data_IF_241988966356
#
_entry.id   IF_241988966356
#
_cell.length_a   1.000
_cell.length_b   1.000
_cell.length_c   1.000
_cell.angle_alpha   90.00
_cell.angle_beta   90.00
_cell.angle_gamma   90.00
#
_symmetry.space_group_name_H-M   'P 1'
#
loop_
_entity.id
_entity.type
_entity.pdbx_description
1 polymer ?
#
# COMPACT_ATOMS: atom_id res chain seq x y z
N UNK A 1 -21.56 1.93 11.77
CA UNK A 1 -20.25 1.34 12.16
C UNK A 1 -19.49 1.77 10.94
N UNK A 2 -20.27 2.17 9.73
CA UNK A 2 -19.15 1.99 8.85
C UNK A 2 -18.58 3.98 8.75
N UNK A 3 -19.51 4.45 8.92
CA UNK A 3 -18.35 6.17 9.88
C UNK A 3 -17.51 5.92 10.71
N UNK A 4 -17.39 5.53 11.93
CA UNK A 4 -16.57 5.39 13.10
C UNK A 4 -15.75 4.37 12.47
N UNK A 5 -15.76 3.36 11.55
CA UNK A 5 -14.43 3.21 11.12
C UNK A 5 -13.50 3.85 10.16
N UNK A 6 -13.90 4.70 9.25
CA UNK A 6 -13.65 5.39 8.69
C UNK A 6 -12.74 6.22 9.77
N UNK A 7 -13.64 7.10 10.15
CA UNK A 7 -12.75 8.04 11.14
C UNK A 7 -11.73 8.00 12.10
N UNK A 8 -11.05 6.40 12.63
CA UNK A 8 -10.06 5.65 12.95
C UNK A 8 -9.50 5.42 11.88
N UNK A 9 -9.66 5.29 10.25
CA UNK A 9 -8.84 4.71 9.46
C UNK A 9 -8.03 5.91 9.75
N UNK A 10 -8.77 7.13 9.12
CA UNK A 10 -8.33 8.18 8.66
C UNK A 10 -7.10 9.14 9.84
N UNK A 11 -7.59 8.61 11.03
CA UNK A 11 -6.22 9.31 12.05
C UNK A 11 -5.14 8.25 11.73
N UNK A 12 -5.43 6.77 11.34
CA UNK A 12 -3.87 6.53 11.22
C UNK A 12 -3.49 6.33 9.36
N UNK A 13 -4.02 7.16 9.06
CA UNK A 13 -3.84 7.74 7.72
C UNK A 13 -4.24 7.32 6.40
N UNK A 14 -5.14 6.21 6.08
CA UNK A 14 -6.08 5.53 4.99
C UNK A 14 -7.27 6.43 5.23
N UNK A 15 -7.61 6.70 4.07
CA UNK A 15 -8.65 6.85 3.71
C UNK A 15 -9.46 5.86 3.12
N UNK A 16 -10.49 4.71 2.91
CA UNK A 16 -10.79 3.71 2.18
C UNK A 16 -12.29 4.48 1.42
N UNK A 17 -12.53 4.96 0.86
CA UNK A 17 -13.21 5.00 -0.52
C UNK A 17 -13.56 3.86 -1.69
N UNK A 18 -15.19 3.37 -1.47
CA UNK A 18 -15.06 2.05 -2.60
C UNK A 18 -15.87 2.85 -3.46
N UNK A 19 -15.32 2.44 -4.52
CA UNK A 19 -15.48 3.04 -5.94
C UNK A 19 -16.92 2.42 -6.76
N UNK A 20 -16.88 2.72 -7.77
CA UNK A 20 -17.96 2.10 -8.86
C UNK A 20 -17.69 1.10 -8.74
N UNK A 21 -18.58 -0.35 -9.30
CA UNK A 21 -17.80 -1.45 -9.28
C UNK A 21 -17.07 -1.92 -8.31
N UNK A 22 -16.87 -1.93 -7.11
CA UNK A 22 -16.32 -2.58 -5.97
C UNK A 22 -14.57 -2.42 -6.04
N UNK A 23 -14.30 -1.24 -6.89
CA UNK A 23 -12.54 -0.88 -7.26
C UNK A 23 -12.82 0.01 -5.24
N UNK A 24 -11.66 -0.66 -5.02
CA UNK A 24 -10.91 -0.57 -3.72
C UNK A 24 -10.06 0.73 -3.97
N UNK A 25 -10.34 2.52 -3.52
CA UNK A 25 -9.65 3.84 -3.71
C UNK A 25 -9.32 3.36 -2.48
N UNK A 26 -7.91 3.28 -2.48
CA UNK A 26 -7.20 4.18 -0.71
C UNK A 26 -6.29 5.30 -0.75
N UNK A 27 -6.23 6.19 -0.53
CA UNK A 27 -5.91 7.21 -0.12
C UNK A 27 -4.68 7.24 0.72
N UNK A 28 -3.61 7.63 0.88
CA UNK A 28 -2.79 7.51 2.33
C UNK A 28 -1.89 8.77 2.30
N UNK A 29 -1.72 9.80 3.41
CA UNK A 29 -1.54 10.69 3.37
C UNK A 29 0.31 9.75 4.51
N UNK A 30 1.06 10.05 3.22
CA UNK A 30 2.49 9.78 3.93
C UNK A 30 3.79 10.92 3.96
N UNK A 31 4.26 10.97 5.08
CA UNK A 31 6.08 12.08 5.00
C UNK A 31 6.51 11.76 3.99
N UNK A 32 7.37 13.05 3.90
CA UNK A 32 8.07 13.48 2.89
C UNK A 32 9.42 12.07 2.72
N UNK A 33 9.78 12.22 4.14
CA UNK A 33 11.19 10.64 3.86
C UNK A 33 10.45 9.35 3.55
N UNK A 34 9.43 9.56 3.48
CA UNK A 34 8.86 7.66 3.19
C UNK A 34 8.67 7.69 1.45
N UNK A 35 8.34 8.78 1.28
CA UNK A 35 7.85 8.83 -0.32
C UNK A 35 9.03 8.95 -0.98
N UNK A 36 10.31 9.34 -0.44
CA UNK A 36 12.00 9.24 -1.05
C UNK A 36 12.39 7.99 -0.68
N UNK A 37 11.89 7.48 0.50
CA UNK A 37 12.56 5.94 0.40
C UNK A 37 11.84 5.24 -0.10
N UNK A 38 10.70 5.35 -1.26
CA UNK A 38 9.84 4.68 -1.48
C UNK A 38 9.77 3.33 -1.04
N UNK A 39 9.24 3.57 0.68
CA UNK A 39 8.55 2.53 1.63
C UNK A 39 6.94 2.63 1.62
N UNK A 40 6.52 1.97 1.22
CA UNK A 40 5.42 1.73 1.23
C UNK A 40 4.77 1.59 2.11
N UNK A 41 3.40 2.14 2.98
CA UNK A 41 3.31 2.02 4.23
C UNK A 41 2.21 0.48 4.62
N UNK A 42 2.97 -0.60 3.33
CA UNK A 42 2.23 -1.75 4.16
C UNK A 42 3.20 -2.51 4.68
N UNK A 43 3.71 -1.74 5.78
CA UNK A 43 5.09 -2.45 6.54
C UNK A 43 3.86 -2.14 7.84
N UNK A 44 3.13 -2.78 8.32
CA UNK A 44 2.42 -2.96 9.71
C UNK A 44 2.69 -4.20 9.97
N UNK A 45 3.11 -4.18 11.17
CA UNK A 45 3.46 -5.64 12.14
C UNK A 45 4.79 -6.38 11.66
N UNK A 46 4.57 -7.49 11.08
CA UNK A 46 5.49 -8.37 11.19
C UNK A 46 5.73 -8.64 9.60
N UNK A 47 5.02 -7.61 9.13
CA UNK A 47 5.19 -7.79 7.02
C UNK A 47 7.28 -7.27 7.12
N UNK A 48 7.87 -8.34 6.51
CA UNK A 48 8.91 -7.77 5.58
C UNK A 48 8.82 -7.43 3.91
N UNK A 49 9.18 -6.55 3.87
CA UNK A 49 9.18 -5.96 2.52
C UNK A 49 10.68 -5.57 1.79
N UNK A 50 10.88 -5.62 0.88
CA UNK A 50 12.06 -5.24 0.08
C UNK A 50 11.64 -4.83 -1.95
N UNK A 51 12.32 -3.46 -2.32
CA UNK A 51 12.31 -3.04 -3.06
C UNK A 51 13.24 -3.49 -4.23
N UNK A 52 13.55 -4.30 -5.24
CA UNK A 52 14.53 -3.93 -6.29
C UNK A 52 14.42 -3.00 -7.02
N UNK A 53 15.18 -1.92 -7.63
CA UNK A 53 14.87 -0.75 -9.07
C UNK A 53 15.81 -1.90 -9.58
N UNK A 54 14.89 -2.01 -10.62
CA UNK A 54 15.26 -2.30 -11.89
C UNK A 54 15.81 -1.77 -13.51
N UNK A 55 15.35 -0.48 -13.07
CA UNK A 55 14.99 0.38 -14.51
C UNK A 55 14.75 1.74 -13.61
N UNK A 56 14.99 3.24 -14.17
CA UNK A 56 14.38 4.15 -13.31
C UNK A 56 13.19 4.46 -13.34
N UNK A 57 12.53 3.65 -14.27
CA UNK A 57 11.21 3.70 -14.23
C UNK A 57 10.66 2.32 -13.37
N UNK A 58 11.29 1.11 -13.61
CA UNK A 58 10.69 0.21 -12.85
C UNK A 58 11.57 -1.05 -11.67
N UNK A 59 10.52 -0.96 -11.34
CA UNK A 59 11.04 -1.85 -10.14
C UNK A 59 10.24 -2.88 -9.65
N UNK A 60 10.47 -3.74 -9.00
CA UNK A 60 10.20 -4.95 -8.31
C UNK A 60 9.71 -5.01 -6.51
N UNK A 61 8.51 -5.59 -6.57
CA UNK A 61 8.23 -5.37 -5.05
C UNK A 61 8.00 -6.80 -4.53
N UNK A 62 8.44 -7.36 -2.89
CA UNK A 62 8.20 -8.47 -2.76
C UNK A 62 8.17 -8.38 -1.13
N UNK A 63 6.82 -8.85 -0.61
CA UNK A 63 6.68 -8.64 1.09
C UNK A 63 6.17 -10.08 1.32
N UNK A 64 6.15 -10.26 2.38
CA UNK A 64 6.18 -11.67 3.49
C UNK A 64 5.35 -11.40 5.02
N UNK A 65 4.61 -11.38 5.21
CA UNK A 65 3.69 -10.96 6.74
C UNK A 65 3.44 -12.43 7.56
N UNK A 66 3.73 -13.06 8.31
CA UNK A 66 3.52 -14.22 9.06
C UNK A 66 2.44 -14.33 10.18
N UNK A 67 1.62 -13.22 10.43
CA UNK A 67 0.28 -13.36 11.01
C UNK A 67 -0.63 -11.90 10.68
N UNK A 68 -1.36 -12.83 9.80
CA UNK A 68 -1.54 -13.58 9.16
C UNK A 68 -0.48 -13.71 8.23
N UNK A 69 -0.25 -15.26 7.76
CA UNK A 69 0.56 -15.75 6.78
C UNK A 69 -0.15 -15.07 5.45
N UNK A 70 0.35 -14.31 5.06
CA UNK A 70 0.20 -13.65 3.61
C UNK A 70 1.45 -12.88 3.10
N UNK A 71 1.83 -13.08 1.84
CA UNK A 71 2.94 -12.54 1.26
C UNK A 71 2.58 -12.13 -0.22
N UNK A 72 3.53 -11.41 -0.99
CA UNK A 72 2.75 -11.26 -2.48
C UNK A 72 4.28 -10.31 -3.12
N UNK A 73 4.05 -10.16 -4.37
CA UNK A 73 5.36 -9.92 -5.45
C UNK A 73 4.39 -9.38 -6.28
N UNK A 74 5.42 -7.90 -7.27
CA UNK A 74 4.68 -7.12 -8.50
C UNK A 74 5.80 -6.69 -9.02
N UNK A 75 5.49 -6.07 -9.91
CA UNK A 75 6.49 -5.06 -10.88
C UNK A 75 5.62 -3.71 -10.62
N UNK A 76 6.24 -2.74 -10.78
CA UNK A 76 6.02 -1.33 -10.63
C UNK A 76 6.19 -0.47 -10.88
N UNK A 77 5.71 0.21 -12.40
CA UNK A 77 5.93 1.16 -13.37
C UNK A 77 6.02 2.39 -13.19
N UNK A 78 6.91 3.33 -12.76
CA UNK A 78 6.19 4.77 -12.88
C UNK A 78 5.81 5.48 -14.67
N UNK A 79 5.03 5.86 -14.45
CA UNK A 79 4.69 6.70 -15.44
C UNK A 79 4.95 8.09 -16.19
N UNK A 80 5.35 8.66 -14.92
CA UNK A 80 5.71 10.32 -14.33
C UNK A 80 6.05 10.08 -13.21
N UNK A 81 6.51 11.48 -12.71
CA UNK A 81 6.76 12.25 -11.64
C UNK A 81 5.74 11.58 -10.39
N UNK A 82 4.84 11.56 -11.01
CA UNK A 82 3.14 11.57 -10.03
C UNK A 82 2.32 10.17 -10.03
N UNK A 83 2.28 9.66 -11.00
CA UNK A 83 1.50 8.38 -11.08
C UNK A 83 2.62 7.06 -11.30
N UNK A 84 2.29 5.93 -10.65
CA UNK A 84 2.41 4.59 -11.14
C UNK A 84 1.95 3.93 -11.42
N UNK A 85 1.94 2.78 -12.16
CA UNK A 85 1.21 1.46 -12.29
C UNK A 85 1.41 0.20 -11.70
N UNK A 86 1.21 -0.67 -10.81
CA UNK A 86 1.64 -1.76 -10.50
C UNK A 86 0.88 -3.38 -10.79
N UNK A 87 1.33 -4.36 -11.22
CA UNK A 87 0.47 -5.45 -11.41
C UNK A 87 1.31 -6.45 -10.11
N UNK A 88 0.28 -6.57 -9.07
CA UNK A 88 0.55 -7.49 -8.14
C UNK A 88 -0.14 -8.92 -7.89
N UNK A 89 0.67 -10.42 -7.31
CA UNK A 89 0.06 -11.38 -7.02
C UNK A 89 -0.13 -11.49 -5.38
N UNK A 90 -0.56 -11.40 -4.73
CA UNK A 90 -1.06 -11.40 -3.27
C UNK A 90 -1.40 -13.49 -3.04
N UNK A 91 -1.21 -13.54 -2.09
CA UNK A 91 -1.58 -14.93 -1.45
C UNK A 91 -1.52 -14.79 -0.02
N UNK A 92 -2.96 -15.00 -0.25
CA UNK A 92 -3.09 -15.44 1.68
C UNK A 92 -3.54 -16.64 2.27
N UNK A 93 -2.76 -16.87 2.88
CA UNK A 93 -3.18 -18.28 4.08
C UNK A 93 -3.80 -17.94 5.00
N UNK A 94 -4.99 -17.79 5.19
CA UNK A 94 -5.60 -17.58 6.65
C UNK A 94 -6.53 -19.41 6.65
N UNK A 95 -6.71 -19.91 7.77
CA UNK A 95 -7.20 -21.15 8.18
C UNK A 95 -7.63 -21.96 7.43
N UNK A 96 -6.70 -22.97 6.99
CA UNK A 96 -7.41 -24.21 5.47
C UNK A 96 -7.79 -23.46 4.08
N UNK A 97 -7.91 -22.09 4.06
CA UNK A 97 -8.27 -21.20 2.54
C UNK A 97 -6.90 -20.87 2.06
N UNK A 98 -6.25 -21.27 0.98
CA UNK A 98 -5.21 -20.18 -0.05
C UNK A 98 -5.89 -19.41 -1.03
N UNK A 99 -5.65 -18.14 -0.90
CA UNK A 99 -6.25 -17.00 -1.69
C UNK A 99 -5.50 -17.03 -2.54
N UNK A 100 -5.41 -16.87 -3.65
CA UNK A 100 -4.47 -15.74 -4.69
C UNK A 100 -4.99 -14.96 -5.27
N UNK A 101 -4.69 -13.11 -4.79
CA UNK A 101 -5.49 -12.41 -5.69
C UNK A 101 -4.90 -11.90 -6.60
N UNK A 102 -5.43 -11.89 -7.88
CA UNK A 102 -3.99 -11.24 -9.39
C UNK A 102 -4.66 -9.64 -8.86
N UNK A 103 -3.74 -8.41 -9.13
CA UNK A 103 -4.73 -7.14 -9.28
C UNK A 103 -3.91 -6.22 -9.96
N UNK A 104 -4.51 -5.31 -10.46
CA UNK A 104 -3.67 -4.68 -11.00
C UNK A 104 -4.18 -3.26 -10.14
N UNK A 105 -3.00 -2.31 -10.31
CA UNK A 105 -3.17 -1.09 -8.89
C UNK A 105 -2.54 0.19 -9.74
N UNK A 106 -3.28 1.10 -9.46
CA UNK A 106 -2.80 2.31 -10.00
C UNK A 106 -2.28 3.03 -8.78
N UNK A 107 -1.56 4.32 -9.20
CA UNK A 107 -1.42 5.53 -7.95
C UNK A 107 -1.37 6.74 -8.49
N UNK A 108 -1.30 7.27 -8.30
CA UNK A 108 -1.33 9.08 -8.45
C UNK A 108 -1.50 9.94 -7.17
N UNK A 109 -0.02 10.65 -7.31
CA UNK A 109 0.49 11.52 -5.69
C UNK A 109 -0.79 13.18 -6.01
N UNK A 110 -1.40 13.53 -5.52
CA UNK A 110 -2.76 14.11 -5.08
C UNK A 110 -2.22 15.53 -4.72
N UNK A 111 -1.30 15.82 -3.66
CA UNK A 111 -0.95 17.08 -3.33
C UNK A 111 0.07 16.81 -1.96
N UNK A 112 0.93 17.72 -1.44
CA UNK A 112 1.54 17.38 -0.62
C UNK A 112 1.15 17.85 0.85
N UNK A 113 -0.23 18.60 0.90
CA UNK A 113 -1.65 18.78 1.83
C UNK A 113 -2.31 18.00 1.70
N UNK A 114 -1.90 16.75 2.69
CA UNK A 114 -3.00 15.98 3.30
C UNK A 114 -4.67 15.73 3.84
N UNK A 115 -4.72 17.66 3.94
CA UNK A 115 -5.88 17.77 5.05
C UNK A 115 -6.20 17.50 6.18
N UNK A 116 -7.22 16.93 6.39
CA UNK A 116 -7.72 15.99 7.84
C UNK A 116 -7.26 14.43 7.82
N UNK A 117 -6.67 13.91 6.81
CA UNK A 117 -5.90 12.83 7.18
C UNK A 117 -4.76 12.68 7.84
N UNK A 118 -4.32 12.05 8.74
CA UNK A 118 -3.33 12.40 9.04
C UNK A 118 -1.61 11.71 8.68
N UNK A 119 -0.78 12.17 8.63
CA UNK A 119 0.22 11.07 8.13
C UNK A 119 0.60 9.72 8.40
N UNK A 120 0.83 8.85 7.92
CA UNK A 120 1.27 7.09 8.56
C UNK A 120 2.42 7.76 9.56
N UNK A 121 2.16 6.82 10.42
CA UNK A 121 3.49 6.69 11.50
C UNK A 121 3.76 5.61 11.08
N UNK A 122 4.83 4.66 10.20
CA UNK A 122 5.17 3.48 10.45
C UNK A 122 6.61 3.67 11.71
N UNK A 123 6.69 2.93 12.75
CA UNK A 123 7.08 2.60 14.00
C UNK A 123 8.22 1.87 12.77
N UNK A 124 9.53 2.67 13.22
CA UNK A 124 10.29 2.06 12.56
C UNK A 124 10.87 1.18 13.35
N UNK A 125 11.32 -0.36 12.76
CA UNK A 125 11.35 -1.54 13.60
C UNK A 125 13.18 -1.23 13.28
N UNK A 126 13.56 -1.30 14.54
CA UNK A 126 15.48 -1.14 14.68
C UNK A 126 15.41 -2.39 14.44
#
# INVERSE_FOLDING_TARGET
QRQQMQSMMQQHGVQLDIGAGGALQTKICMTREMAERKEFPVQQGDCRQTFTQQSPTRGHIAFTCTKPRVSGEGDLTTDNDTSYRAHMKIRREEEGRNQVVDMDVTGKWLSADCGNVRPVTIPRTK
#
